data_IF_695436988622
#
_entry.id   IF_695436988622
#
_cell.length_a   1.000
_cell.length_b   1.000
_cell.length_c   1.000
_cell.angle_alpha   90.00
_cell.angle_beta   90.00
_cell.angle_gamma   90.00
#
_symmetry.space_group_name_H-M   'P 1'
#
loop_
_entity.id
_entity.type
_entity.pdbx_description
1 polymer ?
#
# COMPACT_ATOMS: atom_id res chain seq x y z
N UNK A 1 -49.91 35.08 -10.85
CA UNK A 1 -50.16 33.74 -11.20
C UNK A 1 -48.67 32.86 -12.11
N UNK A 2 -48.49 32.23 -11.27
CA UNK A 2 -47.10 31.06 -11.92
C UNK A 2 -45.52 31.45 -11.65
N UNK A 3 -45.29 31.75 -10.04
CA UNK A 3 -43.44 30.73 -10.11
C UNK A 3 -43.78 29.83 -10.86
N UNK A 4 -43.42 29.57 -11.57
CA UNK A 4 -42.25 28.28 -12.11
C UNK A 4 -41.38 27.99 -11.23
N UNK A 5 -41.65 27.49 -9.80
CA UNK A 5 -40.09 26.65 -9.53
C UNK A 5 -39.30 25.96 -10.14
N UNK A 6 -37.91 26.60 -10.60
CA UNK A 6 -36.83 25.94 -11.12
C UNK A 6 -36.60 24.73 -10.12
N UNK A 7 -37.07 23.79 -9.96
CA UNK A 7 -36.70 22.96 -9.04
C UNK A 7 -35.37 22.21 -9.65
N UNK A 8 -34.13 22.71 -8.86
CA UNK A 8 -32.41 22.48 -9.25
C UNK A 8 -32.84 21.71 -8.52
N UNK A 9 -33.00 20.39 -9.03
CA UNK A 9 -32.17 19.00 -8.11
C UNK A 9 -30.40 19.28 -7.77
N UNK A 10 -30.24 19.90 -6.67
CA UNK A 10 -29.12 20.03 -6.02
C UNK A 10 -28.66 19.06 -5.58
N UNK A 11 -27.25 18.69 -5.55
CA UNK A 11 -26.06 17.43 -5.69
C UNK A 11 -26.12 17.12 -3.77
N UNK A 12 -26.64 18.68 -3.48
CA UNK A 12 -26.79 18.67 -1.41
C UNK A 12 -28.12 18.18 -1.20
N UNK A 13 -29.26 17.83 -2.34
CA UNK A 13 -30.23 17.43 -1.45
C UNK A 13 -30.32 15.76 -1.41
N UNK A 14 -29.12 15.32 -1.78
CA UNK A 14 -29.30 13.73 -2.47
C UNK A 14 -29.18 13.07 -0.48
N UNK A 15 -29.53 12.04 -0.31
CA UNK A 15 -29.12 11.14 0.78
C UNK A 15 -28.05 11.17 0.39
N UNK A 16 -27.39 11.39 2.07
CA UNK A 16 -25.81 11.25 2.42
C UNK A 16 -25.58 9.80 2.30
N UNK A 17 -26.32 8.74 1.62
CA UNK A 17 -25.98 7.11 1.56
C UNK A 17 -25.43 7.02 0.12
N UNK A 18 -26.10 7.71 -0.79
CA UNK A 18 -26.09 7.83 -1.94
C UNK A 18 -24.61 8.38 -2.24
N UNK A 19 -24.17 9.61 -1.64
CA UNK A 19 -23.52 10.22 -2.12
C UNK A 19 -22.32 9.43 -1.36
N UNK A 20 -22.22 8.80 -0.40
CA UNK A 20 -21.00 7.87 0.05
C UNK A 20 -20.97 6.96 -1.25
N UNK A 21 -21.78 6.46 -1.66
CA UNK A 21 -21.68 5.17 -2.35
C UNK A 21 -21.20 6.00 -3.77
N UNK A 22 -21.52 7.55 -4.80
CA UNK A 22 -20.77 8.03 -5.45
C UNK A 22 -19.02 8.26 -5.38
N UNK A 23 -18.82 8.61 -3.91
CA UNK A 23 -17.39 8.61 -3.20
C UNK A 23 -16.37 7.48 -3.98
N UNK A 24 -17.01 6.04 -3.66
CA UNK A 24 -16.94 5.61 -4.16
C UNK A 24 -15.37 4.84 -5.51
N UNK A 25 -16.76 5.81 -6.20
CA UNK A 25 -16.04 5.95 -7.51
C UNK A 25 -15.07 7.32 -8.03
N UNK A 26 -14.86 7.96 -6.72
CA UNK A 26 -13.74 9.39 -6.67
C UNK A 26 -12.96 9.11 -5.92
N UNK A 27 -11.84 10.01 -6.75
CA UNK A 27 -10.12 9.87 -5.70
C UNK A 27 -10.12 10.94 -5.19
N UNK A 28 -9.08 10.90 -4.27
CA UNK A 28 -9.25 11.93 -2.97
C UNK A 28 -9.13 13.10 -3.47
N UNK A 29 -8.31 13.23 -4.53
CA UNK A 29 -8.21 14.58 -5.31
C UNK A 29 -9.44 15.15 -5.68
N UNK A 30 -10.55 14.36 -6.51
CA UNK A 30 -11.45 14.99 -6.65
C UNK A 30 -12.55 15.45 -5.73
N UNK A 31 -12.56 14.86 -4.52
CA UNK A 31 -13.31 15.49 -3.08
C UNK A 31 -12.22 16.32 -3.00
N UNK A 32 -11.55 16.48 -2.61
CA UNK A 32 -10.86 17.60 -2.74
C UNK A 32 -10.85 18.93 -3.02
N UNK A 33 -11.07 18.29 -4.24
CA UNK A 33 -11.34 20.06 -5.71
C UNK A 33 -12.99 20.08 -5.14
N UNK A 34 -13.87 19.11 -5.28
CA UNK A 34 -15.33 19.22 -4.89
C UNK A 34 -15.68 20.09 -3.41
N UNK A 35 -14.70 19.76 -2.17
CA UNK A 35 -14.93 20.23 -0.57
C UNK A 35 -14.12 21.42 -1.41
N UNK A 36 -13.39 22.42 -2.21
CA UNK A 36 -13.05 23.46 -2.79
C UNK A 36 -14.13 24.88 -3.44
N UNK A 37 -14.76 24.07 -3.80
CA UNK A 37 -15.83 24.23 -4.84
C UNK A 37 -16.84 25.33 -4.50
N UNK A 38 -17.55 25.18 -3.38
CA UNK A 38 -18.26 26.53 -2.62
C UNK A 38 -18.17 25.58 -1.07
N UNK A 39 -18.40 26.78 -0.50
CA UNK A 39 -19.06 26.92 1.27
C UNK A 39 -19.44 25.43 1.54
N UNK A 40 -20.83 25.42 0.82
CA UNK A 40 -21.68 23.71 0.72
C UNK A 40 -20.68 22.70 0.28
N UNK A 41 -20.29 22.49 -0.68
CA UNK A 41 -19.67 21.42 -1.01
C UNK A 41 -18.20 21.23 0.47
N UNK A 42 -17.90 22.33 0.79
CA UNK A 42 -16.89 22.34 1.67
C UNK A 42 -16.98 21.49 2.94
N UNK A 43 -18.42 21.55 3.47
CA UNK A 43 -18.89 20.53 4.83
C UNK A 43 -19.51 19.18 4.09
N UNK A 44 -19.90 19.40 3.08
CA UNK A 44 -20.34 17.88 1.86
C UNK A 44 -18.88 16.93 1.94
N UNK A 45 -17.36 17.75 1.38
CA UNK A 45 -16.42 17.18 0.45
C UNK A 45 -15.68 16.59 1.95
N UNK A 46 -15.56 17.39 2.60
CA UNK A 46 -14.61 17.76 4.36
C UNK A 46 -15.76 16.12 5.07
N UNK A 47 -16.83 15.74 4.89
CA UNK A 47 -17.26 14.56 5.87
C UNK A 47 -17.74 13.35 4.51
N UNK A 48 -17.37 13.16 3.44
CA UNK A 48 -17.17 12.29 2.25
C UNK A 48 -15.69 11.89 2.83
N UNK A 49 -14.57 12.78 3.34
CA UNK A 49 -13.02 12.53 3.27
C UNK A 49 -13.27 11.70 4.48
N UNK A 50 -13.60 12.77 5.37
CA UNK A 50 -13.75 11.45 7.08
C UNK A 50 -14.24 10.60 6.78
N UNK A 51 -14.97 10.21 5.84
CA UNK A 51 -15.73 8.55 6.20
C UNK A 51 -15.39 8.14 5.40
N UNK A 52 -14.65 8.42 4.11
CA UNK A 52 -13.98 7.15 3.13
C UNK A 52 -12.74 7.28 3.88
N UNK A 53 -11.55 8.03 4.18
CA UNK A 53 -10.65 7.83 4.36
C UNK A 53 -9.88 8.18 5.89
N UNK A 54 -11.00 8.52 6.83
CA UNK A 54 -10.63 8.01 8.07
C UNK A 54 -10.05 10.01 8.48
N UNK A 55 -9.72 10.53 7.37
CA UNK A 55 -9.56 12.15 7.90
C UNK A 55 -10.27 13.24 8.41
N UNK A 56 -10.02 13.45 9.13
CA UNK A 56 -11.04 15.04 9.88
C UNK A 56 -10.12 16.56 9.16
N UNK A 57 -10.87 17.04 8.43
CA UNK A 57 -10.55 18.31 7.87
C UNK A 57 -11.31 19.48 8.33
N UNK A 58 -12.04 18.88 9.34
CA UNK A 58 -13.16 20.07 10.50
C UNK A 58 -12.43 20.75 10.82
N UNK A 59 -11.85 20.98 11.10
CA UNK A 59 -10.26 22.00 11.90
C UNK A 59 -9.31 22.44 11.35
N UNK A 60 -9.17 23.07 10.27
CA UNK A 60 -7.86 23.61 9.50
C UNK A 60 -6.98 24.21 10.60
N UNK A 61 -7.80 24.91 11.04
CA UNK A 61 -6.83 26.10 11.83
C UNK A 61 -6.04 25.34 13.37
N UNK A 62 -6.60 24.04 13.50
CA UNK A 62 -5.81 23.76 14.31
C UNK A 62 -4.58 22.50 13.47
N UNK A 63 -4.75 22.11 12.67
CA UNK A 63 -3.95 21.41 11.31
C UNK A 63 -3.62 21.61 10.25
N UNK A 64 -2.97 22.78 10.40
CA UNK A 64 -2.83 23.97 9.65
C UNK A 64 -1.73 23.20 8.59
N UNK A 65 -0.92 22.62 9.18
CA UNK A 65 0.04 21.47 7.68
C UNK A 65 -0.57 20.74 7.79
N UNK A 66 -0.91 19.52 8.05
CA UNK A 66 -1.17 18.38 7.47
C UNK A 66 -2.46 18.69 6.52
N UNK A 67 -3.43 19.86 6.25
CA UNK A 67 -4.11 20.43 5.53
C UNK A 67 -2.99 20.77 4.16
N UNK A 68 -2.55 21.84 4.56
CA UNK A 68 -0.99 21.77 3.56
C UNK A 68 -0.53 20.85 2.41
N UNK A 69 -0.24 19.72 3.71
CA UNK A 69 0.33 18.50 2.98
C UNK A 69 -0.97 17.27 1.69
N UNK A 70 -2.21 17.51 2.87
CA UNK A 70 -3.03 16.68 1.99
C UNK A 70 -3.40 17.60 0.45
N UNK A 71 -3.56 19.10 0.93
CA UNK A 71 -3.79 20.14 -0.43
C UNK A 71 -2.76 19.48 -1.67
N UNK A 72 -1.42 19.46 -1.02
CA UNK A 72 -0.56 19.07 -1.80
C UNK A 72 -0.20 18.11 -2.64
N UNK A 73 -1.04 17.04 -1.98
CA UNK A 73 -1.43 15.42 -2.75
C UNK A 73 -2.02 15.80 -3.82
N UNK A 74 -3.64 16.12 -3.25
CA UNK A 74 -4.53 16.49 -4.30
C UNK A 74 -4.28 16.84 -5.39
N UNK A 75 -3.55 18.30 -5.69
CA UNK A 75 -2.72 18.61 -6.76
C UNK A 75 -1.86 18.02 -7.08
N UNK A 76 -1.10 17.13 -6.55
CA UNK A 76 0.38 16.17 -7.32
C UNK A 76 -0.51 14.89 -7.73
N UNK A 77 -1.61 14.46 -7.13
CA UNK A 77 -2.63 13.72 -8.03
C UNK A 77 -3.36 13.96 -9.28
N UNK A 78 -4.04 15.71 -9.37
CA UNK A 78 -4.40 15.88 -10.82
C UNK A 78 -3.39 16.28 -11.52
N UNK A 79 -2.57 17.23 -11.28
CA UNK A 79 -1.46 17.84 -12.23
C UNK A 79 -0.03 17.17 -12.48
N UNK A 80 0.68 16.16 -11.09
CA UNK A 80 1.81 15.78 -11.26
C UNK A 80 2.27 14.49 -12.86
N UNK A 81 0.95 14.44 -13.68
CA UNK A 81 0.89 13.26 -14.48
C UNK A 81 0.72 14.22 -15.77
N UNK A 82 1.31 14.38 -16.74
CA UNK A 82 1.52 14.87 -18.17
C UNK A 82 1.28 13.83 -19.30
N UNK A 83 0.30 13.36 -20.05
CA UNK A 83 0.77 12.52 -21.17
C UNK A 83 0.83 11.11 -20.67
N UNK A 84 0.88 10.86 -19.25
CA UNK A 84 0.72 9.63 -18.65
C UNK A 84 2.25 9.49 -18.06
N UNK A 85 3.19 10.52 -18.14
CA UNK A 85 4.33 10.70 -17.52
C UNK A 85 4.62 11.77 -16.49
N UNK A 86 5.27 11.57 -14.98
CA UNK A 86 5.79 12.24 -14.08
C UNK A 86 6.39 13.52 -14.87
N UNK A 87 5.11 14.59 -14.61
CA UNK A 87 5.79 16.32 -14.72
C UNK A 87 6.26 16.60 -13.23
N UNK A 88 7.73 16.52 -13.81
CA UNK A 88 8.65 16.88 -12.52
C UNK A 88 8.87 18.50 -11.93
N UNK A 89 8.37 18.68 -12.86
CA UNK A 89 8.44 20.74 -12.49
C UNK A 89 7.40 20.88 -11.77
N UNK A 90 6.04 20.04 -11.57
CA UNK A 90 5.24 20.10 -11.04
C UNK A 90 5.51 19.21 -9.20
N UNK A 91 5.89 18.13 -9.98
CA UNK A 91 6.60 17.80 -8.17
C UNK A 91 7.67 18.43 -7.50
N UNK A 92 8.49 19.00 -8.41
CA UNK A 92 9.38 19.79 -7.71
C UNK A 92 9.12 20.99 -7.02
N UNK A 93 7.64 21.88 -7.70
CA UNK A 93 7.24 23.05 -6.76
C UNK A 93 6.39 22.59 -5.80
N UNK A 94 5.50 21.51 -5.96
CA UNK A 94 5.07 21.10 -3.91
C UNK A 94 6.21 20.92 -3.34
N UNK A 95 7.33 19.94 -3.73
CA UNK A 95 8.89 19.60 -2.80
C UNK A 95 8.96 21.14 -2.45
N UNK A 96 9.38 22.29 -2.91
CA UNK A 96 9.78 23.36 -2.84
C UNK A 96 8.58 24.19 -1.65
N UNK A 97 7.46 23.88 -1.91
CA UNK A 97 6.49 24.40 -0.92
C UNK A 97 6.71 23.94 0.56
N UNK A 98 6.45 22.79 0.22
CA UNK A 98 6.88 21.76 1.40
C UNK A 98 7.77 22.02 2.09
N UNK A 99 8.62 22.13 1.75
CA UNK A 99 10.23 22.43 2.27
C UNK A 99 10.25 23.55 2.94
N UNK A 100 9.97 24.52 1.82
CA UNK A 100 9.71 25.87 2.57
C UNK A 100 9.18 26.02 3.83
N UNK A 101 8.01 25.46 4.27
CA UNK A 101 7.32 25.50 5.13
C UNK A 101 7.53 24.93 6.16
N UNK A 102 8.40 23.80 6.48
CA UNK A 102 9.12 22.77 7.13
C UNK A 102 10.00 23.85 7.24
N UNK A 103 10.78 24.50 6.65
CA UNK A 103 11.68 25.69 7.13
C UNK A 103 11.81 26.80 8.13
N UNK A 104 10.35 27.13 7.80
CA UNK A 104 9.98 28.49 8.45
C UNK A 104 9.55 28.03 9.80
N UNK A 105 9.15 26.97 10.03
CA UNK A 105 8.17 26.13 11.06
C UNK A 105 9.51 25.65 12.08
N UNK A 106 10.15 25.79 11.52
CA UNK A 106 11.77 24.78 11.82
C UNK A 106 12.72 26.22 12.82
N UNK A 107 12.43 25.99 14.15
CA UNK A 107 13.47 26.85 15.18
C UNK A 107 14.64 26.94 14.80
N UNK A 108 15.56 27.93 14.61
CA UNK A 108 16.91 28.03 14.12
C UNK A 108 17.58 27.04 15.51
N UNK A 109 17.59 27.31 16.66
CA UNK A 109 18.00 26.75 17.59
C UNK A 109 17.84 25.13 17.95
N UNK A 110 16.57 24.45 17.74
CA UNK A 110 16.27 23.20 17.83
C UNK A 110 15.84 22.85 16.10
N UNK A 111 16.64 23.13 15.05
CA UNK A 111 15.51 22.77 14.02
C UNK A 111 15.43 21.15 13.42
N UNK A 112 16.50 20.25 14.47
CA UNK A 112 16.83 18.98 14.02
C UNK A 112 15.14 18.31 14.55
N UNK A 113 14.78 18.75 15.75
CA UNK A 113 14.04 17.90 16.57
C UNK A 113 12.13 18.60 15.77
N UNK A 114 12.17 19.83 15.30
CA UNK A 114 11.41 20.42 14.68
C UNK A 114 10.90 19.59 13.59
N UNK A 115 12.18 19.94 12.35
CA UNK A 115 12.42 18.86 11.20
C UNK A 115 11.50 17.57 11.36
N UNK A 116 12.56 16.45 12.78
CA UNK A 116 12.28 15.13 12.93
C UNK A 116 10.22 15.37 12.98
N UNK A 117 9.73 16.06 13.43
CA UNK A 117 8.28 16.09 14.18
C UNK A 117 7.87 16.72 12.63
N UNK A 118 7.89 17.37 12.05
CA UNK A 118 7.43 17.49 10.89
C UNK A 118 7.75 17.27 9.44
N UNK A 119 8.89 16.55 9.23
CA UNK A 119 8.88 15.18 8.51
C UNK A 119 8.37 13.72 8.80
N UNK A 120 8.00 13.74 10.05
CA UNK A 120 7.22 12.49 10.45
C UNK A 120 5.84 12.66 9.68
N UNK A 121 5.31 13.85 10.34
CA UNK A 121 3.77 14.21 9.78
C UNK A 121 3.76 14.15 8.48
N UNK A 122 5.02 14.85 7.90
CA UNK A 122 4.81 14.90 5.57
C UNK A 122 4.98 13.08 5.51
N UNK A 123 5.76 12.68 5.94
CA UNK A 123 6.24 11.55 5.34
C UNK A 123 4.58 10.27 6.03
N UNK A 124 4.57 10.45 7.08
CA UNK A 124 3.18 9.69 7.45
C UNK A 124 1.76 9.65 6.71
N UNK A 125 1.60 11.33 6.25
CA UNK A 125 0.54 11.67 5.42
C UNK A 125 0.97 11.23 4.22
N UNK A 126 2.02 11.88 3.49
CA UNK A 126 2.10 10.78 2.46
C UNK A 126 2.15 9.68 1.74
N UNK A 127 2.83 8.77 2.93
CA UNK A 127 2.67 7.40 2.47
C UNK A 127 1.77 6.74 2.74
N UNK A 128 0.97 7.32 3.61
CA UNK A 128 -0.43 7.11 3.78
C UNK A 128 -1.69 7.16 2.36
N UNK A 129 -0.86 8.11 1.65
CA UNK A 129 -1.83 8.73 0.41
C UNK A 129 -1.50 7.55 -0.73
N UNK A 130 -0.19 6.56 -0.65
CA UNK A 130 0.03 5.36 -1.41
C UNK A 130 -1.15 4.61 -1.44
N UNK A 131 -2.22 4.38 -0.47
CA UNK A 131 -3.50 3.70 0.25
C UNK A 131 -4.59 3.99 0.02
N UNK A 132 -5.16 5.34 -0.26
CA UNK A 132 -6.25 5.68 0.10
C UNK A 132 -7.16 5.02 -1.45
N UNK A 133 -6.77 5.35 -2.26
CA UNK A 133 -7.19 4.77 -3.31
C UNK A 133 -7.08 3.70 -4.21
N UNK A 134 -6.97 3.00 -3.85
CA UNK A 134 -6.30 1.01 -4.27
C UNK A 134 -6.67 0.55 -5.30
N UNK A 135 -8.44 0.93 -4.77
CA UNK A 135 -8.93 0.51 -6.07
C UNK A 135 -9.42 0.93 -7.53
N UNK A 136 -8.95 2.61 -7.54
CA UNK A 136 -9.34 3.59 -8.43
C UNK A 136 -7.55 3.77 -9.00
N UNK A 137 -6.46 3.20 -8.38
CA UNK A 137 -4.92 3.22 -8.83
C UNK A 137 -5.16 1.77 -8.79
N UNK A 138 -5.08 0.82 -9.84
CA UNK A 138 -4.88 -0.06 -10.38
C UNK A 138 -3.25 -0.72 -10.28
N UNK A 139 -3.15 -1.46 -9.62
CA UNK A 139 -1.53 -2.16 -10.03
C UNK A 139 -1.40 -2.24 -11.43
N UNK A 140 -0.16 -1.94 -11.81
CA UNK A 140 0.03 -1.76 -13.74
C UNK A 140 0.08 -3.37 -13.86
N UNK A 141 -0.70 -4.18 -14.90
CA UNK A 141 -0.51 -5.15 -15.33
C UNK A 141 1.01 -5.56 -15.86
N UNK A 142 1.83 -6.67 -15.81
CA UNK A 142 3.02 -6.45 -16.33
C UNK A 142 3.12 -7.37 -17.79
N UNK A 143 2.11 -6.23 -18.76
CA UNK A 143 1.30 -7.15 -19.99
C UNK A 143 2.71 -6.53 -21.05
N UNK A 144 3.42 -5.80 -20.78
CA UNK A 144 4.75 -5.27 -21.85
C UNK A 144 5.72 -5.81 -21.17
N UNK A 145 6.88 -5.76 -22.48
CA UNK A 145 8.30 -6.01 -21.51
C UNK A 145 8.90 -4.32 -21.06
N UNK A 146 7.84 -3.38 -20.44
CA UNK A 146 8.34 -2.55 -19.51
C UNK A 146 8.52 -2.81 -18.62
N UNK A 147 10.04 -2.49 -17.55
CA UNK A 147 10.37 -2.55 -16.82
C UNK A 147 9.30 -2.50 -15.20
N UNK A 148 9.98 -2.93 -13.95
CA UNK A 148 9.05 -2.71 -12.92
C UNK A 148 8.17 -1.32 -12.82
N UNK A 149 6.90 -1.44 -12.30
CA UNK A 149 6.14 -0.19 -12.09
C UNK A 149 5.24 -0.33 -10.78
N UNK A 150 5.32 0.68 -9.97
CA UNK A 150 4.68 0.93 -9.14
C UNK A 150 3.00 1.44 -9.63
N UNK A 151 1.96 1.72 -8.91
CA UNK A 151 0.87 2.31 -9.19
C UNK A 151 0.88 3.87 -9.50
N UNK A 152 0.31 4.50 -9.88
CA UNK A 152 0.24 6.25 -10.39
C UNK A 152 0.74 6.89 -9.35
N UNK A 153 -0.34 6.36 -8.49
CA UNK A 153 0.04 7.47 -7.05
C UNK A 153 1.57 7.04 -6.17
N UNK A 154 1.74 5.60 -6.11
CA UNK A 154 3.07 5.28 -5.80
C UNK A 154 4.06 5.97 -6.52
N UNK A 155 4.06 5.93 -7.84
CA UNK A 155 4.86 6.32 -8.60
C UNK A 155 5.27 8.00 -8.62
N UNK A 156 4.34 9.01 -8.27
CA UNK A 156 3.91 10.40 -7.70
C UNK A 156 4.75 10.38 -6.62
N UNK A 157 4.69 9.69 -5.87
CA UNK A 157 4.77 9.66 -3.99
C UNK A 157 5.92 9.78 -4.12
N UNK A 158 6.47 8.60 -4.63
CA UNK A 158 8.41 8.43 -4.81
C UNK A 158 9.01 9.14 -5.13
N UNK A 159 9.05 9.88 -6.06
CA UNK A 159 9.20 10.99 -7.00
C UNK A 159 9.41 12.54 -6.70
N UNK A 160 8.06 12.87 -5.41
CA UNK A 160 7.48 13.88 -4.60
C UNK A 160 8.45 13.62 -3.43
N UNK A 161 8.87 12.14 -2.67
CA UNK A 161 9.53 12.51 -1.87
C UNK A 161 10.89 12.69 -1.89
N UNK A 162 11.63 11.79 -3.44
CA UNK A 162 13.26 12.14 -3.72
C UNK A 162 13.14 13.87 -4.04
N UNK A 163 12.28 14.49 -4.43
CA UNK A 163 12.45 15.85 -4.77
C UNK A 163 12.54 16.28 -3.23
N UNK A 164 11.95 15.96 -2.32
CA UNK A 164 11.40 17.07 -1.05
C UNK A 164 12.74 15.85 -0.17
N UNK A 165 13.37 15.39 -0.51
CA UNK A 165 14.72 15.08 0.13
C UNK A 165 15.70 15.74 -0.22
N UNK A 166 15.57 15.78 -1.66
CA UNK A 166 16.71 16.94 -2.04
C UNK A 166 16.69 18.13 -1.80
N UNK A 167 15.91 18.36 -1.35
CA UNK A 167 15.06 19.92 -1.63
C UNK A 167 15.43 20.54 0.27
N UNK A 168 14.98 19.46 0.97
CA UNK A 168 15.35 19.60 1.98
C UNK A 168 16.95 19.39 3.00
N UNK A 169 17.66 18.47 1.85
CA UNK A 169 19.33 18.34 2.32
C UNK A 169 20.19 19.95 1.58
N UNK A 170 19.28 20.79 0.92
CA UNK A 170 19.59 21.91 0.43
C UNK A 170 19.41 23.16 1.36
N UNK A 171 18.51 23.01 2.21
CA UNK A 171 17.91 23.98 2.95
C UNK A 171 18.71 23.71 4.44
N UNK A 172 18.84 22.25 4.97
CA UNK A 172 19.23 22.12 6.11
C UNK A 172 20.68 21.30 6.24
N UNK A 173 21.46 20.79 7.16
CA UNK A 173 22.19 20.31 7.27
C UNK A 173 22.61 19.24 6.42
N UNK A 174 23.08 18.53 5.16
CA UNK A 174 22.91 17.23 4.80
C UNK A 174 22.88 16.02 5.56
N UNK A 175 24.00 16.17 6.80
CA UNK A 175 24.12 15.18 8.24
C UNK A 175 23.08 16.52 9.47
N UNK A 176 22.38 16.09 9.87
CA UNK A 176 21.66 14.77 10.50
C UNK A 176 20.48 14.70 9.52
N UNK A 177 20.30 15.74 8.50
CA UNK A 177 18.78 15.24 7.50
C UNK A 177 18.73 14.13 6.75
N UNK A 178 19.75 13.86 6.33
CA UNK A 178 19.65 12.08 5.39
C UNK A 178 18.82 11.16 6.64
N UNK A 179 19.59 11.05 7.96
CA UNK A 179 19.52 10.63 8.65
C UNK A 179 17.70 10.37 9.36
N UNK A 180 17.52 11.72 9.38
CA UNK A 180 16.35 11.86 10.16
C UNK A 180 15.04 11.02 9.16
N UNK A 181 15.50 12.17 7.69
CA UNK A 181 14.65 11.57 6.59
C UNK A 181 14.70 9.87 6.37
N UNK A 182 15.62 8.77 6.39
CA UNK A 182 15.79 7.59 6.06
C UNK A 182 15.14 7.19 6.95
N UNK A 183 15.47 7.52 8.23
CA UNK A 183 15.16 6.35 9.94
C UNK A 183 13.33 6.46 10.06
N UNK A 184 13.01 7.79 9.49
CA UNK A 184 11.31 8.32 9.11
C UNK A 184 10.76 7.44 8.53
N UNK A 185 11.47 7.65 7.05
CA UNK A 185 10.92 6.73 5.68
C UNK A 185 10.67 5.07 6.52
N UNK A 186 11.87 4.64 6.46
CA UNK A 186 11.53 3.35 7.11
C UNK A 186 10.86 2.73 7.89
N UNK A 187 10.90 4.04 9.37
CA UNK A 187 9.22 3.80 10.51
C UNK A 187 8.21 3.85 9.64
N UNK A 188 7.63 4.57 8.98
CA UNK A 188 6.45 4.47 8.27
C UNK A 188 6.34 3.07 7.28
N UNK A 189 7.30 2.89 6.66
CA UNK A 189 7.09 1.20 5.59
C UNK A 189 7.00 0.06 6.58
N UNK A 190 7.80 0.45 7.90
CA UNK A 190 7.69 -0.97 8.53
C UNK A 190 6.24 -0.78 9.15
N UNK A 191 5.73 0.08 10.11
CA UNK A 191 4.46 0.66 10.37
C UNK A 191 3.50 0.08 9.47
N UNK A 192 3.72 0.22 8.22
CA UNK A 192 2.77 -0.01 7.25
C UNK A 192 2.38 -2.24 7.05
N UNK A 193 4.15 -1.96 6.77
CA UNK A 193 4.11 -3.85 6.45
C UNK A 193 3.28 -4.69 8.08
N UNK A 194 4.11 -3.96 8.95
CA UNK A 194 3.02 -4.10 10.79
C UNK A 194 1.52 -4.54 10.66
N UNK A 195 1.11 -3.01 10.24
CA UNK A 195 -0.91 -3.60 10.07
C UNK A 195 -1.27 -4.35 8.87
N UNK A 196 -0.91 -4.00 7.73
CA UNK A 196 -1.54 -5.00 6.90
C UNK A 196 -0.70 -6.69 7.24
N UNK A 197 0.15 -6.84 7.65
CA UNK A 197 0.33 -7.99 8.15
C UNK A 197 -0.58 -8.46 9.36
N UNK A 198 -0.43 -8.06 10.09
CA UNK A 198 -1.29 -8.06 11.35
C UNK A 198 -2.94 -8.10 11.10
N UNK A 199 -3.15 -7.00 10.20
CA UNK A 199 -4.66 -7.66 10.03
C UNK A 199 -4.70 -8.96 8.54
N UNK A 200 -4.04 -9.40 7.73
CA UNK A 200 -4.27 -10.29 7.69
C UNK A 200 -4.17 -11.73 7.90
N UNK A 201 -3.51 -11.62 9.24
CA UNK A 201 -3.16 -12.72 10.29
C UNK A 201 -4.58 -12.69 11.25
N UNK A 202 -4.89 -11.53 11.76
CA UNK A 202 -6.08 -11.52 12.53
C UNK A 202 -7.48 -12.21 11.28
N UNK A 203 -7.55 -11.71 9.90
CA UNK A 203 -8.78 -12.13 8.96
C UNK A 203 -7.84 -13.59 8.85
N UNK A 204 -6.98 -13.65 8.39
CA UNK A 204 -6.88 -15.42 8.46
C UNK A 204 -7.19 -16.59 9.41
N UNK A 205 -6.73 -16.06 10.60
CA UNK A 205 -7.52 -16.76 12.06
C UNK A 205 -8.91 -17.02 11.69
N UNK A 206 -9.36 -15.46 11.63
CA UNK A 206 -10.96 -15.71 11.72
C UNK A 206 -11.62 -16.43 11.07
N UNK A 207 -11.31 -16.78 9.70
CA UNK A 207 -11.48 -17.78 9.12
C UNK A 207 -11.15 -19.01 8.97
N UNK A 208 -10.60 -19.91 9.65
CA UNK A 208 -10.39 -20.53 10.44
C UNK A 208 -11.50 -21.38 11.27
N UNK A 209 -11.97 -20.19 12.08
CA UNK A 209 -13.03 -20.83 13.14
C UNK A 209 -14.75 -20.68 12.15
N UNK A 210 -14.99 -19.97 10.83
CA UNK A 210 -16.22 -19.49 10.46
C UNK A 210 -16.32 -21.10 9.66
N UNK A 211 -15.61 -21.54 9.53
CA UNK A 211 -16.12 -22.56 8.42
C UNK A 211 -16.59 -23.36 8.97
N UNK A 212 -16.81 -23.61 10.59
CA UNK A 212 -18.03 -25.14 10.77
C UNK A 212 -19.21 -24.73 11.02
N UNK A 213 -20.09 -23.27 10.60
CA UNK A 213 -21.58 -23.66 11.08
C UNK A 213 -22.46 -23.02 10.05
N UNK A 214 -23.53 -23.28 9.56
CA UNK A 214 -24.50 -23.43 8.88
C UNK A 214 -24.64 -22.22 7.70
N UNK A 215 -25.48 -22.57 6.61
CA UNK A 215 -26.42 -22.02 5.50
C UNK A 215 -25.96 -20.44 4.91
N UNK A 216 -25.55 -19.94 6.21
CA UNK A 216 -25.24 -17.98 5.84
C UNK A 216 -23.83 -18.28 4.98
N UNK A 217 -23.37 -19.34 4.75
CA UNK A 217 -22.18 -19.26 4.47
C UNK A 217 -21.82 -18.77 3.16
N UNK A 218 -22.68 -18.49 2.60
CA UNK A 218 -22.35 -17.93 1.15
C UNK A 218 -22.13 -16.63 0.47
N UNK A 219 -22.56 -15.28 1.40
CA UNK A 219 -22.09 -14.13 1.39
C UNK A 219 -21.68 -13.73 2.40
N UNK A 220 -21.20 -14.59 3.53
CA UNK A 220 -19.89 -14.23 4.70
C UNK A 220 -18.59 -14.37 3.58
N UNK A 221 -18.69 -15.96 3.31
CA UNK A 221 -17.40 -16.50 2.24
C UNK A 221 -16.62 -15.40 1.53
N UNK A 222 -18.23 -14.75 0.38
CA UNK A 222 -17.58 -13.96 -0.26
C UNK A 222 -16.85 -12.40 -0.32
N UNK A 223 -17.81 -12.04 0.79
CA UNK A 223 -16.89 -11.20 2.06
C UNK A 223 -15.44 -11.18 2.54
N UNK A 224 -15.38 -12.75 3.03
CA UNK A 224 -14.07 -13.43 3.47
C UNK A 224 -13.23 -12.92 2.20
N UNK A 225 -13.54 -13.37 1.54
CA UNK A 225 -12.50 -13.21 -0.02
C UNK A 225 -12.38 -12.22 -0.46
N UNK A 226 -13.33 -10.99 -0.71
CA UNK A 226 -13.65 -9.94 -1.26
C UNK A 226 -12.48 -8.93 -0.03
N UNK A 227 -12.22 -8.98 1.16
CA UNK A 227 -11.49 -8.28 1.82
C UNK A 227 -9.91 -9.53 1.92
N UNK A 228 -9.58 -10.52 1.84
CA UNK A 228 -8.42 -10.87 1.75
C UNK A 228 -7.58 -10.43 0.44
N UNK A 229 -8.51 -10.45 -0.86
CA UNK A 229 -8.27 -9.62 -2.21
C UNK A 229 -7.81 -8.53 -1.88
N UNK A 230 -8.73 -7.46 -0.83
CA UNK A 230 -8.02 -6.08 -0.76
C UNK A 230 -6.86 -6.04 0.01
N UNK A 231 -6.51 -7.00 0.97
CA UNK A 231 -5.40 -6.79 2.16
C UNK A 231 -4.45 -7.29 1.51
N UNK A 232 -4.01 -8.39 0.45
CA UNK A 232 -3.54 -9.08 -0.82
C UNK A 232 -2.91 -7.78 -1.49
N UNK A 233 -4.08 -7.08 -2.24
CA UNK A 233 -3.57 -5.89 -3.12
C UNK A 233 -2.78 -4.70 -2.75
N UNK A 234 -3.66 -4.59 -1.36
CA UNK A 234 -2.95 -3.49 -0.06
C UNK A 234 -1.13 -3.94 -0.03
N UNK A 235 -0.80 -4.76 0.18
CA UNK A 235 0.34 -5.44 0.22
C UNK A 235 1.08 -5.55 -0.96
N UNK A 236 0.90 -5.99 -1.75
CA UNK A 236 1.24 -5.45 -3.07
C UNK A 236 1.63 -4.47 -3.64
N UNK A 237 0.88 -3.39 -3.51
CA UNK A 237 1.20 -2.29 -3.83
C UNK A 237 1.67 -1.53 -2.74
N UNK A 238 2.17 -1.66 -1.52
CA UNK A 238 3.24 -1.75 -0.48
C UNK A 238 4.56 -1.96 -1.25
N UNK A 239 4.59 -3.42 -1.24
CA UNK A 239 6.11 -3.86 -2.07
C UNK A 239 6.33 -3.44 -3.54
N UNK A 240 5.10 -3.11 -4.34
CA UNK A 240 5.24 -2.02 -5.43
C UNK A 240 5.74 -0.85 -5.01
N UNK A 241 5.65 -0.22 -3.75
CA UNK A 241 6.06 1.58 -3.55
C UNK A 241 7.43 1.18 -3.10
N UNK A 242 7.85 0.43 -2.21
CA UNK A 242 9.05 -0.11 -1.57
C UNK A 242 10.47 -0.67 -2.62
N UNK A 243 9.86 -1.36 -3.90
CA UNK A 243 10.56 -1.41 -4.91
C UNK A 243 10.78 -0.21 -5.67
N UNK A 244 10.10 0.72 -5.89
CA UNK A 244 10.06 1.91 -6.61
C UNK A 244 10.92 3.12 -5.55
N UNK A 245 11.13 3.07 -4.20
CA UNK A 245 11.66 4.07 -3.26
C UNK A 245 12.89 3.55 -3.74
N UNK A 246 13.17 1.58 -3.88
CA UNK A 246 14.57 1.01 -3.85
C UNK A 246 15.36 1.46 -5.35
N UNK A 247 14.47 1.73 -6.29
CA UNK A 247 14.87 2.29 -7.57
C UNK A 247 15.05 3.83 -7.74
N UNK A 248 14.82 4.58 -6.14
CA UNK A 248 14.94 6.18 -6.76
C UNK A 248 16.17 6.03 -5.66
N UNK A 249 17.06 5.18 -5.13
CA UNK A 249 17.69 5.20 -3.86
C UNK A 249 17.55 5.83 -3.03
N UNK A 250 16.42 6.17 -2.63
CA UNK A 250 15.53 6.40 -1.39
C UNK A 250 15.74 5.19 -0.17
N UNK A 251 15.88 4.14 -0.76
CA UNK A 251 15.89 3.01 -0.21
C UNK A 251 17.22 1.90 -0.54
N UNK A 252 18.15 1.50 0.10
CA UNK A 252 19.56 1.14 -0.31
C UNK A 252 19.14 -1.12 -0.51
N UNK A 253 19.85 -1.51 -1.33
CA UNK A 253 19.45 -2.76 -1.43
C UNK A 253 19.78 -3.68 0.03
N UNK A 254 20.51 -2.72 0.72
CA UNK A 254 20.44 -3.54 2.35
C UNK A 254 19.03 -3.65 3.02
N UNK A 255 18.34 -1.86 2.66
CA UNK A 255 17.52 -1.98 3.48
C UNK A 255 15.80 -2.93 2.75
N UNK A 256 16.15 -3.13 1.48
CA UNK A 256 15.66 -4.12 1.18
C UNK A 256 15.57 -5.68 1.28
N UNK A 257 17.08 -5.77 1.69
CA UNK A 257 16.97 -7.39 2.45
C UNK A 257 16.46 -7.16 3.69
N UNK A 258 16.60 -6.44 4.76
CA UNK A 258 16.52 -6.40 5.75
C UNK A 258 15.12 -6.45 5.94
N UNK A 259 14.21 -6.17 5.51
CA UNK A 259 12.52 -5.85 5.34
C UNK A 259 11.99 -6.80 4.66
N UNK A 260 12.75 -7.41 3.81
CA UNK A 260 12.52 -8.66 2.71
C UNK A 260 11.91 -9.86 4.04
N UNK A 261 13.27 -9.95 5.00
CA UNK A 261 13.45 -10.79 5.17
C UNK A 261 12.87 -11.10 6.71
N UNK A 262 12.84 -9.62 7.40
CA UNK A 262 12.31 -9.77 8.84
C UNK A 262 10.82 -9.72 9.00
N UNK A 263 9.77 -8.85 7.71
CA UNK A 263 8.77 -8.36 7.63
C UNK A 263 8.02 -8.87 6.28
N UNK A 264 8.58 -8.85 5.00
CA UNK A 264 8.03 -9.16 4.35
C UNK A 264 7.90 -11.10 4.10
N UNK A 265 8.60 -11.62 4.59
CA UNK A 265 8.57 -13.35 4.70
C UNK A 265 7.84 -13.46 5.91
N UNK A 266 7.26 -12.60 6.79
CA UNK A 266 6.41 -12.56 7.93
C UNK A 266 4.87 -12.50 7.55
N UNK A 267 4.81 -11.79 6.64
CA UNK A 267 3.52 -11.62 5.96
C UNK A 267 3.11 -12.98 5.60
N UNK A 268 3.57 -14.13 4.97
CA UNK A 268 3.38 -15.05 4.90
C UNK A 268 3.34 -16.30 5.78
N UNK A 269 2.00 -17.07 5.62
CA UNK A 269 2.04 -17.83 7.12
C UNK A 269 2.55 -18.87 7.37
N UNK A 270 4.19 -19.21 7.17
CA UNK A 270 4.47 -20.83 7.10
C UNK A 270 5.06 -21.04 8.32
N UNK A 271 5.35 -19.97 9.49
CA UNK A 271 6.25 -20.18 10.25
C UNK A 271 6.07 -20.53 11.52
N UNK A 272 4.77 -19.91 12.08
CA UNK A 272 4.32 -19.70 13.32
C UNK A 272 3.54 -20.60 14.04
N UNK A 273 2.60 -21.14 13.00
CA UNK A 273 1.52 -22.23 13.56
C UNK A 273 2.42 -23.16 13.93
N UNK A 274 3.37 -23.45 13.78
CA UNK A 274 4.03 -24.97 14.86
C UNK A 274 4.51 -24.59 16.51
N UNK A 275 4.45 -23.57 16.49
CA UNK A 275 5.41 -23.38 18.01
C UNK A 275 4.63 -22.50 19.00
N UNK A 276 3.64 -22.22 18.63
CA UNK A 276 2.77 -21.21 19.48
C UNK A 276 1.28 -21.44 20.09
N UNK A 277 1.20 -22.71 19.57
CA UNK A 277 -0.32 -23.36 20.44
C UNK A 277 -0.06 -24.26 21.30
N UNK A 278 -0.44 -24.83 22.54
CA UNK A 278 -0.19 -25.60 23.59
C UNK A 278 -1.13 -26.68 22.73
N UNK A 279 -0.29 -27.93 22.60
CA UNK A 279 -0.85 -29.09 22.11
C UNK A 279 -2.45 -29.77 22.38
N UNK A 280 -3.37 -29.17 21.98
CA UNK A 280 -4.66 -29.39 21.97
C UNK A 280 -5.20 -29.87 20.88
N UNK A 281 -4.77 -31.61 21.36
CA UNK A 281 -5.34 -33.16 20.41
C UNK A 281 -4.73 -33.02 19.05
N UNK A 282 -4.04 -33.65 18.61
CA UNK A 282 -3.43 -34.11 17.04
C UNK A 282 -4.75 -35.08 17.22
N UNK A 283 -5.57 -34.88 16.99
CA UNK A 283 -6.35 -35.68 15.55
C UNK A 283 -5.42 -35.48 14.78
N UNK A 284 -5.18 -36.61 14.20
CA UNK A 284 -4.85 -37.02 12.85
C UNK A 284 -6.26 -36.68 11.71
N UNK A 285 -6.05 -35.55 11.25
CA UNK A 285 -6.70 -35.59 10.06
C UNK A 285 -5.56 -35.71 8.81
N UNK A 286 -5.28 -37.08 8.61
CA UNK A 286 -4.76 -37.15 7.31
C UNK A 286 -5.66 -36.99 5.64
N UNK A 287 -6.59 -36.13 5.69
CA UNK A 287 -7.24 -35.31 4.65
C UNK A 287 -7.21 -33.99 4.79
N UNK A 288 -5.66 -33.68 3.97
CA UNK A 288 -5.91 -32.45 3.82
C UNK A 288 -6.89 -32.13 2.51
N UNK A 289 -8.25 -31.23 2.92
CA UNK A 289 -9.15 -30.88 2.08
C UNK A 289 -8.67 -30.18 0.82
N UNK A 290 -9.34 -30.54 -0.02
CA UNK A 290 -9.28 -29.80 -1.41
C UNK A 290 -8.95 -28.76 -1.72
N UNK A 291 -9.90 -28.07 -0.61
CA UNK A 291 -9.92 -26.58 -0.60
C UNK A 291 -8.58 -26.15 0.55
N UNK A 292 -8.27 -26.74 1.76
CA UNK A 292 -6.62 -26.29 1.90
C UNK A 292 -5.66 -26.29 1.16
N UNK A 293 -5.57 -27.15 0.07
CA UNK A 293 -4.50 -27.90 -0.95
C UNK A 293 -4.78 -26.35 -1.82
N UNK A 294 -6.63 -25.69 -2.21
CA UNK A 294 -5.97 -24.53 -2.79
C UNK A 294 -5.96 -23.37 -2.69
N UNK A 295 -5.97 -23.19 -1.27
CA UNK A 295 -5.16 -22.02 -0.80
C UNK A 295 -3.99 -22.02 -0.47
N UNK A 296 -3.09 -22.89 -0.46
CA UNK A 296 -2.04 -23.22 -0.44
C UNK A 296 -1.12 -22.69 -1.68
N UNK A 297 -2.04 -22.79 -3.00
CA UNK A 297 -1.67 -22.75 -4.12
C UNK A 297 -1.74 -21.03 -4.22
N UNK A 298 -2.94 -20.70 -4.01
CA UNK A 298 -3.38 -19.56 -3.74
C UNK A 298 -2.13 -18.59 -2.79
N UNK A 299 -1.98 -18.81 -1.71
CA UNK A 299 -0.87 -18.24 -1.47
C UNK A 299 0.65 -18.70 -1.81
N UNK A 300 1.19 -19.69 -2.55
CA UNK A 300 2.68 -19.74 -3.19
C UNK A 300 2.29 -18.64 -4.70
N UNK A 301 1.13 -18.42 -5.33
CA UNK A 301 1.08 -17.85 -6.08
C UNK A 301 0.77 -16.56 -5.67
N UNK A 302 0.53 -15.94 -4.90
CA UNK A 302 0.77 -14.33 -4.34
C UNK A 302 2.27 -14.52 -4.03
N UNK A 303 2.90 -15.27 -3.30
CA UNK A 303 4.50 -15.48 -2.50
C UNK A 303 5.11 -15.05 -4.20
N UNK A 304 4.53 -15.63 -5.05
CA UNK A 304 5.64 -15.86 -6.44
C UNK A 304 5.73 -14.38 -6.96
N UNK A 305 3.92 -13.88 -7.10
CA UNK A 305 3.95 -12.46 -7.56
C UNK A 305 4.95 -11.49 -6.86
N UNK A 306 4.98 -11.23 -5.35
CA UNK A 306 5.41 -10.59 -4.78
C UNK A 306 7.33 -10.55 -4.42
N UNK A 307 7.52 -12.04 -4.41
CA UNK A 307 9.28 -12.14 -5.06
C UNK A 307 9.51 -12.04 -6.02
N UNK A 308 8.79 -11.74 -7.79
CA UNK A 308 8.95 -11.43 -8.93
C UNK A 308 9.25 -9.82 -9.19
N UNK A 309 7.97 -9.50 -8.23
CA UNK A 309 7.87 -7.60 -7.74
C UNK A 309 9.34 -6.91 -7.52
N UNK A 310 9.68 -7.89 -6.84
CA UNK A 310 10.73 -7.52 -5.58
C UNK A 310 12.70 -7.27 -6.52
N UNK A 311 12.39 -8.65 -7.23
CA UNK A 311 13.66 -9.09 -7.82
C UNK A 311 13.58 -8.47 -8.93
N UNK A 312 12.41 -7.65 -10.01
CA UNK A 312 12.79 -6.69 -11.09
C UNK A 312 12.80 -5.65 -10.41
N UNK A 313 12.20 -4.97 -9.23
CA UNK A 313 12.76 -3.74 -8.86
C UNK A 313 14.49 -4.01 -8.63
N UNK A 314 15.27 -4.76 -8.28
CA UNK A 314 16.89 -5.28 -7.94
C UNK A 314 17.70 -5.54 -9.10
N UNK A 315 16.58 -5.81 -9.91
CA UNK A 315 17.42 -6.20 -11.17
C UNK A 315 17.63 -4.76 -12.14
N UNK A 316 16.68 -4.10 -12.55
CA UNK A 316 16.61 -2.44 -12.85
C UNK A 316 17.86 -1.82 -12.46
N UNK A 317 17.50 -1.69 -10.89
CA UNK A 317 18.85 -1.20 -10.07
C UNK A 317 20.01 -1.44 -10.26
N UNK A 318 20.49 -3.39 -10.55
CA UNK A 318 21.66 -3.20 -10.97
C UNK A 318 21.65 -3.30 -12.52
N UNK A 319 21.12 -3.07 -13.19
CA UNK A 319 21.22 -2.89 -14.93
C UNK A 319 21.58 -1.09 -14.86
N UNK A 320 21.32 -0.20 -13.94
CA UNK A 320 21.55 1.44 -13.40
C UNK A 320 22.92 1.55 -12.82
N UNK A 321 22.97 0.31 -11.61
CA UNK A 321 24.55 0.53 -10.70
C UNK A 321 24.75 -1.04 -10.47
N UNK A 322 25.35 -1.60 -11.37
CA UNK A 322 26.07 -2.82 -11.55
C UNK A 322 27.43 -3.52 -10.22
N UNK A 323 26.84 -2.46 -8.92
CA UNK A 323 28.31 -3.22 -7.46
C UNK A 323 27.05 -4.04 -6.92
N UNK A 324 25.94 -3.95 -6.59
CA UNK A 324 25.43 -4.33 -5.28
C UNK A 324 24.87 -6.31 -5.53
N UNK A 325 25.81 -6.78 -4.58
CA UNK A 325 25.20 -8.29 -4.68
C UNK A 325 23.54 -8.60 -3.97
N UNK A 326 22.96 -8.16 -4.51
CA UNK A 326 21.37 -8.13 -3.60
C UNK A 326 20.53 -8.90 -4.39
N UNK A 327 20.91 -9.67 -5.76
CA UNK A 327 20.16 -10.79 -6.39
C UNK A 327 19.71 -11.99 -5.90
N UNK A 328 21.07 -12.55 -5.03
CA UNK A 328 21.17 -14.08 -4.35
C UNK A 328 20.43 -14.19 -3.26
N UNK A 329 19.71 -13.63 -2.70
CA UNK A 329 18.82 -13.44 -1.40
C UNK A 329 17.54 -13.93 -2.19
N UNK A 330 17.08 -13.03 -3.35
CA UNK A 330 15.35 -12.89 -3.78
C UNK A 330 15.84 -14.00 -5.16
N UNK A 331 16.70 -14.47 -5.40
CA UNK A 331 16.95 -15.59 -6.43
C UNK A 331 16.55 -17.14 -5.09
N UNK A 332 17.48 -17.42 -4.03
CA UNK A 332 17.38 -18.64 -3.15
C UNK A 332 15.65 -18.52 -2.93
N UNK A 333 14.89 -17.31 -2.62
CA UNK A 333 13.62 -17.28 -1.77
C UNK A 333 12.91 -17.86 -3.01
N UNK A 334 13.06 -17.44 -4.21
CA UNK A 334 11.97 -17.73 -5.73
C UNK A 334 12.54 -18.93 -5.74
N UNK A 335 13.77 -19.59 -5.84
CA UNK A 335 13.97 -21.21 -6.08
C UNK A 335 12.97 -22.24 -4.84
N UNK A 336 12.85 -21.32 -3.58
CA UNK A 336 12.23 -21.92 -2.72
C UNK A 336 10.59 -22.47 -3.05
N UNK A 337 10.23 -21.33 -2.80
CA UNK A 337 8.86 -21.17 -3.24
C UNK A 337 8.73 -22.17 -4.98
N UNK A 338 9.22 -21.73 -5.84
CA UNK A 338 9.21 -23.06 -6.83
C UNK A 338 9.12 -24.50 -6.98
N UNK A 339 10.06 -24.36 -5.32
CA UNK A 339 10.20 -26.12 -4.87
C UNK A 339 9.02 -26.54 -4.32
N UNK A 340 9.04 -25.41 -3.44
CA UNK A 340 7.86 -25.57 -2.84
C UNK A 340 6.35 -25.79 -3.64
N UNK A 341 6.27 -25.49 -4.65
CA UNK A 341 5.32 -25.49 -5.56
C UNK A 341 5.57 -26.89 -6.33
N UNK A 342 6.39 -27.53 -6.79
CA UNK A 342 6.75 -28.26 -7.32
C UNK A 342 6.19 -29.42 -6.87
N UNK A 343 7.00 -29.59 -5.45
CA UNK A 343 6.20 -30.52 -4.37
C UNK A 343 4.82 -30.81 -4.32
N UNK A 344 4.43 -29.59 -3.65
CA UNK A 344 2.86 -29.35 -3.78
C UNK A 344 1.80 -30.24 -5.05
N UNK A 345 2.34 -29.51 -5.93
CA UNK A 345 2.10 -30.49 -7.65
C UNK A 345 2.33 -32.13 -7.41
N UNK A 346 3.59 -32.30 -6.98
CA UNK A 346 3.69 -33.63 -7.53
C UNK A 346 2.54 -34.92 -6.57
N UNK A 347 2.82 -34.26 -5.53
CA UNK A 347 1.56 -34.46 -4.24
C UNK A 347 0.02 -34.88 -4.89
N UNK A 348 -0.73 -34.15 -6.03
CA UNK A 348 -1.54 -34.19 -6.72
C UNK A 348 -1.69 -35.80 -7.84
N UNK A 349 -0.40 -35.80 -8.46
CA UNK A 349 -0.23 -36.85 -9.42
C UNK A 349 -0.25 -38.54 -8.54
N UNK A 350 0.47 -38.58 -7.43
CA UNK A 350 -0.06 -39.86 -6.81
C UNK A 350 -1.35 -40.26 -6.08
N UNK A 351 -2.01 -39.18 -6.19
CA UNK A 351 -3.92 -39.83 -5.41
C UNK A 351 -4.76 -39.87 -6.89
N UNK A 352 -4.43 -39.85 -8.24
CA UNK A 352 -5.21 -40.68 -8.74
C UNK A 352 -4.68 -42.00 -9.84
N UNK A 353 -3.67 -42.55 -9.43
CA UNK A 353 -2.78 -43.22 -9.82
C UNK A 353 -2.89 -44.83 -9.28
N UNK A 354 -4.39 -44.46 -7.64
CA UNK A 354 -4.22 -46.24 -7.07
C UNK A 354 -5.87 -46.63 -7.22
N UNK A 355 -6.25 -46.60 -8.19
CA UNK A 355 -7.70 -47.07 -8.71
C UNK A 355 -7.69 -47.32 -9.74
N UNK A 356 -6.78 -48.94 -10.46
CA UNK A 356 -7.46 -49.75 -11.32
C UNK A 356 -6.27 -50.78 -11.11
N UNK A 357 -7.19 -51.74 -11.66
CA UNK A 357 -6.91 -53.81 -11.77
C UNK A 357 -6.53 -54.24 -10.48
N UNK A 358 -7.54 -55.15 -9.81
CA UNK A 358 -7.32 -56.13 -9.27
C UNK A 358 -8.71 -56.75 -10.10
N UNK A 359 -8.45 -57.55 -11.02
CA UNK A 359 -9.54 -59.16 -11.48
C UNK A 359 -8.68 -60.02 -10.81
#
# INVERSE_FOLDING_TARGET
>A
MTTLFQRQHQLLHMPFDLLLKVSEYLSFSDLWYISNSSQHCRRLGHQLILHKYHIDLNKPQLNGFCHLIYSALAYASQHGYHENKIDSAVIQSIANRLAVEIYDRSSLRNWEACLDFLLDETLRIVVDHVFLDTQLDIIPKNTSGKGFQSTKMGGLVTVLINALYSTLTALFETEPTSQIHHRLLLNHINRHLYHISTKYHQHYHRRLYVDSSSAAKNNVLLAFRQHNLLLRSNFRTLVRFIGALVQSELLSVIDLDILTRQRIQYFFLRNEIQEQYPKKRRLKTNNQTNADRQLQLEENDFKMEIFLDLTRAVLLLQQHTPSSNGLNNFSNMLHDTVSSLISSKKSSDHTFTSSATSV
#
